data_IF_404450846436
#
_entry.id   IF_404450846436
#
_cell.length_a   1.000
_cell.length_b   1.000
_cell.length_c   1.000
_cell.angle_alpha   90.00
_cell.angle_beta   90.00
_cell.angle_gamma   90.00
#
_symmetry.space_group_name_H-M   'P 1'
#
loop_
_entity.id
_entity.type
_entity.pdbx_description
1 polymer ?
#
# COMPACT_ATOMS: atom_id res chain seq x y z
N UNK A 1 17.06 -14.27 -29.01
CA UNK A 1 17.79 -13.98 -27.89
C UNK A 1 16.69 -14.24 -27.12
N UNK A 2 16.43 -15.09 -26.24
CA UNK A 2 15.49 -15.56 -24.40
C UNK A 2 16.31 -14.77 -23.55
N UNK A 3 15.50 -13.78 -23.55
CA UNK A 3 15.47 -13.35 -21.99
C UNK A 3 15.20 -13.92 -21.08
N UNK A 4 16.18 -15.12 -20.40
CA UNK A 4 15.53 -15.42 -18.71
C UNK A 4 14.72 -14.54 -18.25
N UNK A 5 14.07 -14.03 -17.95
CA UNK A 5 13.28 -12.84 -16.93
C UNK A 5 13.44 -14.15 -15.77
N UNK A 6 14.48 -13.16 -14.67
CA UNK A 6 14.44 -13.73 -13.24
C UNK A 6 13.96 -14.04 -12.60
N UNK A 7 12.93 -15.37 -12.45
CA UNK A 7 11.99 -15.90 -11.46
C UNK A 7 12.86 -15.67 -10.18
N UNK A 8 12.17 -15.52 -8.96
CA UNK A 8 12.76 -15.40 -7.51
C UNK A 8 12.18 -15.85 -6.78
N UNK A 9 12.34 -16.93 -6.00
CA UNK A 9 11.76 -18.10 -4.78
C UNK A 9 11.53 -17.69 -4.02
N UNK A 10 10.43 -17.35 -3.72
CA UNK A 10 9.51 -17.01 -2.66
C UNK A 10 9.30 -17.59 -1.41
N UNK A 11 10.65 -18.08 -0.27
CA UNK A 11 9.01 -18.54 0.72
C UNK A 11 7.94 -18.49 1.23
N UNK A 12 7.23 -19.79 1.06
CA UNK A 12 5.93 -19.96 1.51
C UNK A 12 5.56 -19.24 2.91
N UNK A 13 6.59 -19.41 3.90
CA UNK A 13 6.42 -18.67 5.80
C UNK A 13 7.01 -17.25 4.97
N UNK A 14 7.64 -16.37 4.29
CA UNK A 14 7.15 -14.94 3.79
C UNK A 14 6.24 -14.59 3.36
N UNK A 15 5.75 -15.36 2.34
CA UNK A 15 4.22 -15.67 1.86
C UNK A 15 3.54 -14.70 2.51
N UNK A 16 3.07 -16.05 3.87
CA UNK A 16 2.11 -15.78 4.63
C UNK A 16 1.91 -14.69 5.97
N UNK A 17 3.03 -14.14 6.26
CA UNK A 17 3.59 -12.95 6.65
C UNK A 17 3.07 -11.72 5.74
N UNK A 18 3.43 -11.73 4.42
CA UNK A 18 3.18 -10.41 3.39
C UNK A 18 1.15 -10.83 3.82
N UNK A 19 0.92 -11.51 3.79
CA UNK A 19 -0.69 -12.02 3.33
C UNK A 19 -1.29 -11.51 4.83
N UNK A 20 -0.72 -11.52 5.79
CA UNK A 20 -1.28 -11.45 7.50
C UNK A 20 -0.77 -9.81 7.21
N UNK A 21 -0.08 -9.15 6.85
CA UNK A 21 0.50 -7.69 6.90
C UNK A 21 -0.77 -6.88 5.74
N UNK A 22 -1.08 -7.74 4.36
CA UNK A 22 -2.34 -7.38 3.80
C UNK A 22 -3.68 -7.46 4.37
N UNK A 23 -3.71 -7.98 5.34
CA UNK A 23 -5.03 -8.31 5.50
C UNK A 23 -5.12 -7.27 6.96
N UNK A 24 -4.08 -6.49 7.89
CA UNK A 24 -4.22 -5.68 8.66
C UNK A 24 -4.35 -4.52 8.09
N UNK A 25 -4.49 -4.22 6.51
CA UNK A 25 -4.81 -3.02 5.76
C UNK A 25 -6.32 -3.06 5.59
N UNK A 26 -6.70 -4.07 5.30
CA UNK A 26 -8.14 -4.52 5.22
C UNK A 26 -8.22 -5.04 4.11
N UNK A 27 -7.23 -5.98 3.26
CA UNK A 27 -7.59 -6.73 2.21
C UNK A 27 -8.10 -7.83 2.14
N UNK A 28 -8.96 -8.67 1.78
CA UNK A 28 -9.07 -9.73 1.31
C UNK A 28 -8.73 -10.83 0.58
N UNK A 29 -8.15 -12.17 0.53
CA UNK A 29 -7.10 -13.13 -0.23
C UNK A 29 -7.49 -12.94 -1.41
N UNK A 30 -8.53 -12.48 -1.76
CA UNK A 30 -8.49 -12.67 -3.49
C UNK A 30 -8.21 -11.08 -3.53
N UNK A 31 -8.48 -10.39 -3.06
CA UNK A 31 -8.06 -8.72 -3.23
C UNK A 31 -6.47 -8.93 -2.99
N UNK A 32 -5.72 -9.43 -2.52
CA UNK A 32 -4.21 -10.21 -2.42
C UNK A 32 -3.59 -10.76 -3.17
N UNK A 33 -4.23 -11.80 -3.73
CA UNK A 33 -3.81 -12.25 -4.91
C UNK A 33 -3.88 -11.68 -6.48
N UNK A 34 -4.89 -10.57 -6.15
CA UNK A 34 -4.81 -10.06 -7.73
C UNK A 34 -4.08 -8.56 -7.28
N UNK A 35 -3.34 -8.01 -6.55
CA UNK A 35 -2.69 -7.08 -5.97
C UNK A 35 -1.05 -7.13 -6.36
N UNK A 36 -0.81 -8.61 -5.95
CA UNK A 36 0.22 -9.08 -6.18
C UNK A 36 0.63 -9.59 -7.61
N UNK A 37 -0.29 -9.36 -8.12
CA UNK A 37 -0.33 -10.10 -9.98
C UNK A 37 -0.63 -11.66 -9.65
N UNK A 38 -0.89 -12.22 -8.69
CA UNK A 38 -1.04 -13.83 -8.71
C UNK A 38 -2.57 -14.08 -9.30
N UNK A 39 -2.75 -15.33 -9.81
CA UNK A 39 -3.77 -16.00 -9.75
C UNK A 39 -4.58 -16.12 -8.28
N UNK A 40 -5.72 -16.17 -8.13
CA UNK A 40 -6.22 -16.95 -6.82
C UNK A 40 -5.98 -18.04 -6.45
N UNK A 41 -6.23 -19.05 -7.87
CA UNK A 41 -6.01 -20.41 -7.09
C UNK A 41 -4.27 -20.70 -7.15
N UNK A 42 -3.29 -19.73 -7.75
CA UNK A 42 -2.04 -19.86 -7.59
C UNK A 42 -1.39 -19.82 -6.19
N UNK A 43 -2.26 -18.57 -5.61
CA UNK A 43 -2.13 -18.11 -4.45
C UNK A 43 -2.65 -19.20 -3.58
N UNK A 44 -3.95 -19.75 -3.44
CA UNK A 44 -3.88 -20.96 -2.41
C UNK A 44 -3.51 -22.34 -2.50
N UNK A 45 -2.79 -22.60 -3.99
CA UNK A 45 -2.22 -23.65 -4.17
C UNK A 45 -0.45 -23.34 -3.07
N UNK A 46 -0.01 -22.85 -3.56
CA UNK A 46 1.06 -22.27 -2.85
C UNK A 46 0.76 -22.32 -1.53
N UNK A 47 -0.28 -21.84 -0.80
CA UNK A 47 -0.40 -22.01 0.60
C UNK A 47 -0.52 -22.82 0.88
N UNK A 48 -1.02 -24.19 0.42
CA UNK A 48 -1.55 -25.62 1.20
C UNK A 48 -0.10 -26.29 0.30
N UNK A 49 0.73 -26.08 0.13
CA UNK A 49 2.15 -27.07 -0.35
C UNK A 49 3.59 -26.18 0.01
N UNK A 50 4.25 -27.11 0.80
CA UNK A 50 5.57 -26.81 1.47
C UNK A 50 6.60 -25.93 0.35
N UNK A 51 6.22 -25.87 -1.11
CA UNK A 51 7.13 -25.27 -1.68
C UNK A 51 7.04 -23.95 -2.04
N UNK A 52 8.39 -23.09 -2.38
CA UNK A 52 8.63 -21.95 -2.53
C UNK A 52 7.55 -21.65 -3.88
N UNK A 53 7.34 -20.48 -3.66
CA UNK A 53 6.51 -19.78 -4.96
C UNK A 53 7.76 -18.73 -5.63
N UNK A 54 7.46 -19.26 -7.40
CA UNK A 54 8.18 -18.62 -8.27
C UNK A 54 7.64 -17.23 -8.25
N UNK A 55 8.15 -16.29 -8.35
CA UNK A 55 8.04 -14.78 -8.55
C UNK A 55 8.27 -13.84 -10.33
N UNK A 56 7.77 -13.27 -10.71
CA UNK A 56 7.94 -12.64 -11.91
C UNK A 56 9.01 -11.59 -11.06
N UNK A 57 9.37 -10.58 -12.02
CA UNK A 57 10.42 -9.27 -11.60
C UNK A 57 9.25 -8.65 -11.36
N UNK A 58 7.97 -8.51 -12.32
CA UNK A 58 6.83 -7.79 -12.19
C UNK A 58 6.06 -8.03 -10.24
N UNK A 59 5.91 -9.12 -10.53
CA UNK A 59 5.18 -9.77 -8.98
C UNK A 59 6.14 -9.61 -7.80
N UNK A 60 7.56 -9.58 -8.13
CA UNK A 60 8.63 -9.38 -6.59
C UNK A 60 8.29 -7.82 -6.52
N UNK A 61 8.08 -6.59 -7.77
CA UNK A 61 7.80 -5.21 -7.63
C UNK A 61 6.84 -5.30 -6.72
N UNK A 62 5.49 -5.56 -6.69
CA UNK A 62 3.98 -5.40 -6.19
C UNK A 62 4.52 -6.06 -5.36
N UNK A 63 5.02 -7.36 -4.71
CA UNK A 63 5.26 -7.55 -3.27
C UNK A 63 6.16 -6.83 -2.46
N UNK A 64 7.06 -6.00 -3.40
CA UNK A 64 7.60 -4.76 -2.15
C UNK A 64 6.87 -3.90 -2.08
N UNK A 65 6.26 -3.31 -3.06
CA UNK A 65 5.46 -2.11 -2.99
C UNK A 65 3.65 -2.34 -2.13
N UNK A 66 3.37 -3.33 -2.19
CA UNK A 66 2.76 -3.91 -1.03
C UNK A 66 3.06 -3.93 0.31
N UNK A 67 3.88 -4.04 0.77
CA UNK A 67 5.24 -4.45 1.92
C UNK A 67 5.33 -3.26 2.14
N UNK A 68 5.38 -2.02 1.44
CA UNK A 68 6.39 -0.52 2.06
C UNK A 68 4.57 0.02 2.37
N UNK A 69 3.31 -0.25 1.68
CA UNK A 69 2.74 0.61 1.50
C UNK A 69 1.68 0.33 3.13
N UNK A 70 1.84 -1.11 3.18
CA UNK A 70 1.18 -1.89 4.46
C UNK A 70 1.85 -1.11 5.65
N UNK A 71 3.34 -1.26 5.38
CA UNK A 71 3.65 -0.35 6.33
C UNK A 71 3.77 0.88 7.09
N UNK A 72 4.09 1.19 6.00
CA UNK A 72 3.72 3.07 5.86
C UNK A 72 1.87 3.38 6.35
N UNK A 73 1.11 2.55 6.23
CA UNK A 73 -0.09 2.99 6.76
C UNK A 73 -0.11 2.46 8.10
N UNK A 74 0.22 1.86 8.65
CA UNK A 74 0.56 1.14 10.27
C UNK A 74 1.02 2.15 11.15
N UNK A 75 2.14 2.85 10.47
CA UNK A 75 3.13 3.63 10.71
C UNK A 75 2.55 5.12 11.18
N UNK A 76 1.60 5.39 9.77
CA UNK A 76 0.73 6.86 9.60
C UNK A 76 -0.64 6.96 10.66
N UNK A 77 -1.11 5.52 10.71
CA UNK A 77 -2.47 5.40 10.79
C UNK A 77 -2.51 4.28 12.02
N UNK A 78 -3.48 4.84 13.03
CA UNK A 78 -3.37 3.76 14.26
C UNK A 78 -4.78 2.52 13.35
N UNK A 79 -4.91 1.65 13.82
CA UNK A 79 -4.87 0.51 13.56
C UNK A 79 -6.35 0.16 12.94
N UNK A 80 -6.70 0.92 13.73
CA UNK A 80 -8.88 0.85 13.19
C UNK A 80 -8.82 1.87 12.09
N UNK A 81 -7.68 2.95 11.81
CA UNK A 81 -8.22 3.34 10.45
C UNK A 81 -7.18 2.87 9.33
N UNK A 82 -6.34 2.61 9.50
CA UNK A 82 -5.37 1.67 8.81
C UNK A 82 -5.97 0.69 8.26
N UNK A 83 -7.24 -0.44 8.88
CA UNK A 83 -7.72 -1.54 8.21
C UNK A 83 -8.99 -1.08 6.99
N UNK A 84 -9.38 0.16 7.57
CA UNK A 84 -10.30 0.94 6.37
C UNK A 84 -9.65 1.75 5.26
N UNK A 85 -8.43 2.06 5.27
CA UNK A 85 -8.04 2.18 4.25
C UNK A 85 -8.44 2.34 2.60
N UNK A 86 -7.48 1.24 2.25
CA UNK A 86 -8.31 0.69 1.08
C UNK A 86 -9.65 0.73 0.36
N UNK A 87 -9.87 0.42 1.46
CA UNK A 87 -12.09 0.59 1.20
C UNK A 87 -12.68 2.03 1.26
N UNK A 88 -11.82 2.73 1.87
CA UNK A 88 -12.45 4.51 1.71
C UNK A 88 -12.46 5.25 0.93
N UNK A 89 -13.09 6.15 0.06
CA UNK A 89 -13.15 6.96 -1.14
C UNK A 89 -11.57 8.07 -0.73
N UNK A 90 -11.02 8.26 -1.35
CA UNK A 90 -9.94 8.77 -1.11
C UNK A 90 -9.62 10.41 -2.11
N UNK A 91 -10.35 11.54 -1.74
CA UNK A 91 -10.01 12.91 -2.56
C UNK A 91 -8.19 13.32 -2.90
N UNK A 92 -7.31 12.54 -2.49
CA UNK A 92 -5.94 13.24 -2.64
C UNK A 92 -5.85 12.71 -4.01
N UNK A 93 -5.29 13.14 -5.11
CA UNK A 93 -3.91 12.27 -5.76
C UNK A 93 -3.47 11.52 -5.65
N UNK A 94 -3.29 10.43 -6.06
CA UNK A 94 -3.79 9.98 -7.41
C UNK A 94 -5.24 9.51 -7.69
N UNK A 95 -5.88 9.42 -6.28
CA UNK A 95 -7.58 8.89 -6.31
C UNK A 95 -8.47 9.44 -6.83
N UNK A 96 -8.21 10.72 -6.58
CA UNK A 96 -9.78 11.47 -7.38
C UNK A 96 -11.03 10.86 -6.94
N UNK A 97 -11.00 10.86 -5.74
CA UNK A 97 -12.68 10.32 -4.91
C UNK A 97 -12.33 8.85 -5.44
N UNK A 98 -11.86 7.92 -5.43
CA UNK A 98 -12.03 6.90 -5.91
C UNK A 98 -11.42 6.11 -4.59
N UNK A 99 -12.08 4.68 -4.49
CA UNK A 99 -10.90 4.11 -3.14
C UNK A 99 -9.74 3.46 -3.65
N UNK A 100 -8.51 3.72 -3.01
CA UNK A 100 -7.45 3.27 -3.04
C UNK A 100 -7.13 2.13 -3.80
N UNK A 101 -7.96 0.97 -3.10
CA UNK A 101 -8.23 -0.68 -3.59
C UNK A 101 -8.33 -0.49 -4.93
N UNK A 102 -9.57 0.31 -5.08
CA UNK A 102 -9.98 0.21 -7.22
C UNK A 102 -8.94 1.04 -7.78
N UNK A 103 -8.26 1.84 -7.24
CA UNK A 103 -7.20 2.78 -8.29
C UNK A 103 -5.80 1.46 -8.63
N UNK A 104 -5.48 1.00 -7.24
CA UNK A 104 -4.30 -0.05 -7.51
C UNK A 104 -4.88 -1.09 -8.51
N UNK A 105 -5.85 -1.73 -8.45
CA UNK A 105 -6.33 -2.92 -8.78
C UNK A 105 -6.66 -2.61 -10.77
N UNK A 106 -7.21 -1.33 -10.83
CA UNK A 106 -7.40 -0.88 -12.25
C UNK A 106 -5.94 -0.42 -12.65
N UNK A 107 -5.03 0.44 -12.07
CA UNK A 107 -3.79 0.47 -12.91
C UNK A 107 -2.63 -0.02 -12.62
N UNK A 108 -2.49 -0.76 -11.62
CA UNK A 108 -1.66 -2.24 -11.58
C UNK A 108 -0.67 -1.95 -11.42
N UNK A 109 1.07 -2.22 -11.61
CA UNK A 109 2.37 -1.81 -10.86
C UNK A 109 2.64 0.02 -11.07
N UNK A 110 2.01 0.48 -11.65
CA UNK A 110 1.63 2.22 -12.05
C UNK A 110 1.18 2.54 -10.53
N UNK A 111 0.14 2.12 -10.83
CA UNK A 111 -0.82 2.70 -9.80
C UNK A 111 -0.17 2.42 -7.83
N UNK A 112 -0.21 1.27 -8.01
CA UNK A 112 0.98 0.57 -6.71
C UNK A 112 2.02 1.95 -6.14
N UNK A 113 3.18 2.09 -7.37
CA UNK A 113 4.09 3.03 -7.05
C UNK A 113 3.25 4.26 -7.00
N UNK A 114 2.75 4.97 -7.34
CA UNK A 114 1.72 6.24 -6.73
C UNK A 114 1.87 6.43 -5.42
N UNK A 115 0.75 5.20 -4.99
CA UNK A 115 0.42 4.97 -3.83
C UNK A 115 1.80 4.70 -3.00
N UNK A 116 2.93 4.24 -3.21
CA UNK A 116 3.19 4.24 -2.72
C UNK A 116 4.32 5.28 -2.18
N UNK A 117 4.61 6.13 -3.48
CA UNK A 117 4.94 7.62 -3.53
C UNK A 117 4.41 8.55 -2.35
N UNK A 118 3.18 8.38 -2.58
CA UNK A 118 2.38 9.42 -2.06
C UNK A 118 2.69 9.03 -0.25
N UNK A 119 1.71 7.67 0.19
CA UNK A 119 2.56 7.46 1.62
C UNK A 119 4.03 7.75 2.06
N UNK A 120 4.91 7.55 0.98
CA UNK A 120 6.50 7.76 1.49
C UNK A 120 6.60 9.35 1.61
N UNK A 121 6.09 10.24 1.10
CA UNK A 121 5.92 11.65 1.16
C UNK A 121 5.53 11.91 2.29
N UNK A 122 4.46 11.10 2.81
CA UNK A 122 3.20 11.35 4.12
C UNK A 122 4.62 11.17 5.44
N UNK A 123 4.96 9.86 5.35
CA UNK A 123 6.04 9.64 6.10
C UNK A 123 6.85 10.44 6.28
N UNK A 124 7.70 10.72 5.29
CA UNK A 124 9.04 11.76 5.57
C UNK A 124 8.73 12.98 5.92
N UNK A 125 7.49 13.41 6.24
CA UNK A 125 6.81 14.96 6.32
C UNK A 125 7.35 15.73 5.33
N UNK A 126 7.17 15.42 3.58
CA UNK A 126 7.53 15.59 2.84
C UNK A 126 5.82 16.21 2.40
N UNK A 127 4.94 16.43 3.51
CA UNK A 127 3.47 16.44 3.25
C UNK A 127 2.90 17.75 2.04
N UNK A 128 2.45 17.24 0.90
CA UNK A 128 2.11 18.34 0.02
C UNK A 128 0.51 18.48 0.66
N UNK A 129 1.05 19.28 1.83
CA UNK A 129 -0.17 20.27 2.20
C UNK A 129 0.24 21.05 0.79
N UNK A 130 -1.12 21.44 0.06
CA UNK A 130 -0.87 22.59 -0.82
C UNK A 130 -0.36 24.18 -0.17
N UNK A 131 0.39 24.52 -1.49
CA UNK A 131 0.96 26.52 -0.73
C UNK A 131 -0.72 26.64 -0.20
N UNK A 132 -1.62 26.69 -1.00
CA UNK A 132 -3.33 26.66 -0.32
C UNK A 132 -3.58 26.25 1.08
N UNK A 133 -3.07 25.42 1.20
CA UNK A 133 -3.59 24.54 2.57
C UNK A 133 -2.64 25.11 3.63
N UNK A 134 -1.10 25.48 3.61
CA UNK A 134 -0.41 25.84 4.48
C UNK A 134 -0.69 27.18 4.83
N UNK A 135 -0.99 28.70 3.42
CA UNK A 135 -1.57 29.90 3.98
C UNK A 135 -2.97 29.80 4.46
N UNK A 136 -4.14 28.74 4.66
CA UNK A 136 -4.64 28.13 5.20
C UNK A 136 -4.87 28.16 6.43
N UNK A 137 -4.06 26.96 6.79
CA UNK A 137 -3.55 27.13 8.21
C UNK A 137 -3.12 28.05 8.53
N UNK A 138 -1.87 28.98 8.26
CA UNK A 138 -1.41 30.35 8.70
C UNK A 138 -2.29 31.60 8.97
N UNK A 139 -3.78 31.40 8.25
CA UNK A 139 -4.66 32.31 7.81
C UNK A 139 -5.97 32.19 9.39
N UNK A 140 -5.43 30.95 9.76
CA UNK A 140 -6.90 30.45 11.13
C UNK A 140 -5.83 31.23 12.48
N UNK A 141 -7.33 31.45 13.11
CA UNK A 141 -6.43 32.03 14.30
C UNK A 141 -5.93 30.97 15.37
N UNK A 142 -4.56 31.39 15.58
CA UNK A 142 -4.09 30.30 16.86
C UNK A 142 -4.39 30.91 17.64
N UNK A 143 -4.82 29.78 18.49
CA UNK A 143 -4.53 29.96 19.80
C UNK A 143 -3.60 30.44 20.78
N UNK A 144 -4.28 31.24 21.38
CA UNK A 144 -3.22 31.81 22.40
C UNK A 144 -2.90 30.84 23.39
N UNK A 145 -1.21 30.27 23.04
CA UNK A 145 -1.16 29.09 23.98
C UNK A 145 -0.76 29.75 25.25
N UNK A 146 -0.71 29.87 26.03
CA UNK A 146 -0.11 30.38 26.78
C UNK A 146 0.88 29.12 27.55
N UNK A 147 2.23 29.59 27.69
CA UNK A 147 3.02 28.45 28.04
C UNK A 147 3.90 28.61 29.16
N UNK A 148 3.16 29.58 30.16
CA UNK A 148 3.72 29.30 31.69
C UNK A 148 3.21 28.98 32.90
N UNK A 149 2.62 27.82 32.28
CA UNK A 149 1.97 27.06 33.77
C UNK A 149 3.00 25.58 33.36
#
# INVERSE_FOLDING_TARGET
>A
MAHTAGSSALPIATLSLVLELLTAVGLTQPQQAQLLGLERHTLRRALQAPLPLNLSPEQLTRLRLSVEIATALRTLYADHSAGGWFGRPNGRAPFEGQTPLAYVLDGGTPALLDTHRLLLSDLTGQFSASAEARALAASLPQPEIDLDE
#
